data_IF_457553726557
#
_entry.id   IF_457553726557
#
_cell.length_a   1.000
_cell.length_b   1.000
_cell.length_c   1.000
_cell.angle_alpha   90.00
_cell.angle_beta   90.00
_cell.angle_gamma   90.00
#
_symmetry.space_group_name_H-M   'P 1'
#
loop_
_entity.id
_entity.type
_entity.pdbx_description
1 polymer ?
#
# COMPACT_ATOMS: atom_id res chain seq x y z
N UNK A 1 -36.34 -21.96 -31.22
CA UNK A 1 -35.26 -20.35 -31.77
C UNK A 1 -35.53 -20.46 -30.10
N UNK A 2 -33.84 -20.60 -29.15
CA UNK A 2 -33.71 -20.07 -27.85
C UNK A 2 -32.54 -19.51 -27.74
N UNK A 3 -32.70 -18.05 -27.76
CA UNK A 3 -31.78 -16.82 -27.74
C UNK A 3 -31.70 -16.71 -26.03
N UNK A 4 -31.04 -17.58 -25.74
CA UNK A 4 -30.45 -17.20 -23.91
C UNK A 4 -29.20 -16.36 -24.23
N UNK A 5 -30.01 -14.75 -23.82
CA UNK A 5 -28.62 -14.10 -23.65
C UNK A 5 -28.41 -14.00 -22.11
N UNK A 6 -26.97 -14.80 -21.79
CA UNK A 6 -26.86 -14.64 -20.77
C UNK A 6 -26.45 -13.19 -20.30
N UNK A 7 -26.86 -12.42 -19.64
CA UNK A 7 -26.87 -11.03 -18.80
C UNK A 7 -25.77 -11.17 -17.77
N UNK A 8 -25.08 -10.79 -17.41
CA UNK A 8 -24.02 -10.74 -16.46
C UNK A 8 -24.59 -10.41 -15.12
N UNK A 9 -24.77 -11.43 -14.30
CA UNK A 9 -25.19 -11.42 -12.59
C UNK A 9 -24.44 -10.29 -11.86
N UNK A 10 -24.98 -9.38 -11.30
CA UNK A 10 -24.52 -8.46 -10.37
C UNK A 10 -24.17 -9.02 -9.01
N UNK A 11 -23.19 -9.19 -8.10
CA UNK A 11 -23.51 -9.58 -6.47
C UNK A 11 -24.46 -8.73 -5.96
N UNK A 12 -25.12 -9.25 -5.24
CA UNK A 12 -26.45 -8.38 -4.71
C UNK A 12 -25.94 -7.22 -3.54
N UNK A 13 -24.65 -7.44 -3.36
CA UNK A 13 -23.86 -6.57 -2.01
C UNK A 13 -22.75 -6.04 -2.93
N UNK A 14 -22.07 -4.91 -2.28
CA UNK A 14 -20.49 -4.71 -2.60
C UNK A 14 -19.64 -5.32 -1.95
N UNK A 15 -19.11 -5.93 -2.56
CA UNK A 15 -17.68 -6.65 -1.86
C UNK A 15 -16.77 -6.25 -1.39
N UNK A 16 -16.55 -4.45 -1.98
CA UNK A 16 -15.65 -3.82 -1.61
C UNK A 16 -15.13 -3.74 0.16
N UNK A 17 -16.30 -3.62 0.62
CA UNK A 17 -15.53 -3.61 2.49
C UNK A 17 -15.33 -4.73 3.04
N UNK A 18 -15.23 -6.11 2.41
CA UNK A 18 -14.36 -6.97 2.95
C UNK A 18 -12.93 -6.87 2.32
N UNK A 19 -12.68 -6.45 1.39
CA UNK A 19 -11.09 -6.25 0.77
C UNK A 19 -11.08 -5.15 2.06
N UNK A 20 -11.68 -4.17 1.99
CA UNK A 20 -10.76 -3.02 2.80
C UNK A 20 -10.37 -3.37 4.25
N UNK A 21 -11.42 -4.24 5.10
CA UNK A 21 -10.82 -4.80 5.87
C UNK A 21 -9.63 -5.92 6.13
N UNK A 22 -9.59 -6.66 4.96
CA UNK A 22 -8.45 -7.67 4.82
C UNK A 22 -7.36 -7.14 4.70
N UNK A 23 -7.21 -6.03 3.71
CA UNK A 23 -6.07 -5.47 3.45
C UNK A 23 -6.12 -4.55 4.69
N UNK A 24 -6.64 -3.86 5.61
CA UNK A 24 -6.42 -3.32 7.23
C UNK A 24 -4.73 -3.54 7.67
N UNK A 25 -4.42 -5.13 7.96
CA UNK A 25 -3.78 -5.36 8.46
C UNK A 25 -2.24 -5.43 7.73
N UNK A 26 -2.24 -5.14 6.63
CA UNK A 26 -0.84 -4.78 5.89
C UNK A 26 -0.10 -3.16 6.08
N UNK A 27 -1.13 -2.41 6.88
CA UNK A 27 -0.84 -1.05 7.39
C UNK A 27 0.21 -1.13 8.08
N UNK A 28 -0.68 -1.61 9.65
CA UNK A 28 0.23 -2.16 10.48
C UNK A 28 1.82 -3.03 10.23
N UNK A 29 1.61 -3.60 9.46
CA UNK A 29 2.93 -4.58 9.37
C UNK A 29 3.81 -3.44 8.23
N UNK A 30 3.28 -2.55 7.64
CA UNK A 30 4.45 -1.91 6.70
C UNK A 30 5.21 -0.59 8.16
N UNK A 31 4.12 -0.08 8.90
CA UNK A 31 4.41 0.61 10.02
C UNK A 31 5.14 -0.04 10.58
N UNK A 32 5.27 -1.40 11.44
CA UNK A 32 6.35 -1.86 12.08
C UNK A 32 8.07 -1.91 11.10
N UNK A 33 7.73 -2.65 10.18
CA UNK A 33 8.51 -2.99 8.98
C UNK A 33 9.00 -1.27 8.94
N UNK A 34 8.82 -0.12 8.68
CA UNK A 34 9.54 0.95 8.23
C UNK A 34 10.08 1.68 9.79
N UNK A 35 9.11 1.59 10.77
CA UNK A 35 10.23 2.15 12.07
C UNK A 35 10.81 1.10 12.85
N UNK A 36 11.15 -0.12 12.79
CA UNK A 36 11.53 -0.81 13.55
C UNK A 36 12.88 -2.12 12.44
N UNK A 37 12.27 -1.91 11.09
CA UNK A 37 13.35 -2.49 10.62
C UNK A 37 14.45 -1.97 9.59
N UNK A 38 13.58 -1.12 8.83
CA UNK A 38 14.18 -0.02 7.87
C UNK A 38 14.70 0.91 8.67
N UNK A 39 13.91 1.85 9.65
CA UNK A 39 14.66 2.92 10.24
C UNK A 39 14.02 4.13 9.18
N UNK A 40 13.28 4.43 8.67
CA UNK A 40 13.01 4.90 7.43
C UNK A 40 12.63 6.53 8.04
N UNK A 41 12.28 6.82 8.70
CA UNK A 41 11.98 7.86 10.02
C UNK A 41 13.06 8.58 10.64
N UNK A 42 13.65 8.21 11.03
CA UNK A 42 15.28 8.49 11.33
C UNK A 42 15.93 9.36 10.39
N UNK A 43 15.73 8.38 9.32
CA UNK A 43 16.70 8.50 8.18
C UNK A 43 16.12 10.12 7.90
N UNK A 44 14.68 10.14 7.43
CA UNK A 44 13.86 11.06 6.77
C UNK A 44 13.97 12.49 7.93
N UNK A 45 14.21 12.30 9.32
CA UNK A 45 14.28 13.52 10.21
C UNK A 45 16.02 13.82 9.85
N UNK A 46 16.40 13.06 9.78
CA UNK A 46 18.10 13.82 9.22
C UNK A 46 18.27 14.99 8.12
N UNK A 47 17.62 14.56 6.94
CA UNK A 47 17.53 14.92 6.32
C UNK A 47 16.99 14.53 5.20
N UNK A 48 16.05 15.23 4.35
CA UNK A 48 15.15 15.09 3.44
C UNK A 48 15.72 14.49 2.00
N UNK A 49 15.38 13.14 1.75
CA UNK A 49 16.19 12.09 0.75
C UNK A 49 14.82 12.22 -0.36
N UNK A 50 15.57 11.95 -1.60
CA UNK A 50 14.78 11.71 -2.75
C UNK A 50 14.08 10.03 -1.93
N UNK A 51 12.98 9.44 -3.15
CA UNK A 51 12.82 8.17 -3.07
C UNK A 51 13.86 7.30 -3.54
N UNK A 52 14.53 7.76 -4.82
CA UNK A 52 15.28 7.21 -5.35
C UNK A 52 16.65 6.82 -4.19
N UNK A 53 17.11 7.82 -3.80
CA UNK A 53 18.01 7.89 -2.72
C UNK A 53 17.94 6.93 -1.65
N UNK A 54 15.95 6.84 -1.03
CA UNK A 54 16.25 6.62 0.38
C UNK A 54 15.84 4.89 -0.29
N UNK A 55 15.10 4.64 -0.89
CA UNK A 55 15.09 3.36 -1.51
C UNK A 55 16.10 2.71 -1.44
N UNK A 56 17.70 3.32 -2.29
CA UNK A 56 18.84 2.40 -2.48
C UNK A 56 19.49 2.25 -0.82
N UNK A 57 19.64 3.61 0.14
CA UNK A 57 19.95 3.78 1.48
C UNK A 57 19.34 2.56 2.68
N UNK A 58 18.27 1.72 1.76
CA UNK A 58 17.57 0.83 2.65
C UNK A 58 17.43 -0.27 1.89
N UNK A 59 18.70 -0.31 1.00
CA UNK A 59 18.83 -1.55 0.54
C UNK A 59 17.11 -2.00 -0.33
N UNK A 60 16.59 -1.44 -0.39
CA UNK A 60 15.28 -2.19 -1.07
C UNK A 60 15.54 -2.17 -2.89
N UNK A 61 14.99 -3.25 -3.17
CA UNK A 61 14.97 -2.73 -4.64
C UNK A 61 13.52 -1.72 -4.81
N UNK A 62 13.66 -1.26 -6.35
CA UNK A 62 12.47 -0.71 -7.21
C UNK A 62 11.04 -0.50 -6.57
N UNK A 63 10.92 -1.91 -6.72
CA UNK A 63 9.47 -2.18 -6.27
C UNK A 63 8.95 -2.26 -5.34
N UNK A 64 9.73 -3.24 -4.26
CA UNK A 64 9.25 -2.88 -2.56
C UNK A 64 9.34 -1.04 -2.40
N UNK A 65 10.53 -0.21 -2.32
CA UNK A 65 10.82 1.12 -2.47
C UNK A 65 9.27 2.09 -3.10
N UNK A 66 8.57 1.86 -3.76
CA UNK A 66 7.70 2.52 -4.42
C UNK A 66 6.21 1.85 -3.97
N UNK A 67 5.92 0.24 -3.34
CA UNK A 67 4.86 0.29 -2.60
C UNK A 67 5.04 1.14 -1.11
N UNK A 68 6.49 1.04 -0.07
CA UNK A 68 6.03 1.47 0.75
C UNK A 68 5.97 2.88 1.09
N UNK A 69 6.64 3.47 -0.36
CA UNK A 69 6.69 5.38 0.03
C UNK A 69 5.22 5.46 -0.81
N UNK A 70 4.55 4.74 -1.82
CA UNK A 70 3.03 5.29 -1.60
C UNK A 70 2.39 5.33 -0.73
N UNK A 71 1.82 3.78 0.01
CA UNK A 71 1.76 3.74 1.42
C UNK A 71 1.34 4.80 2.39
N UNK A 72 2.87 5.12 2.62
CA UNK A 72 2.81 6.25 3.24
C UNK A 72 2.29 8.00 3.10
N UNK A 73 2.54 7.74 1.45
CA UNK A 73 1.87 9.09 0.97
C UNK A 73 0.45 9.19 1.08
N UNK A 74 0.09 8.11 1.05
CA UNK A 74 -1.65 7.90 0.83
C UNK A 74 -2.20 8.23 2.33
N UNK A 75 -1.43 7.72 3.66
CA UNK A 75 -1.38 7.81 4.70
C UNK A 75 -1.80 9.46 4.80
N UNK A 76 -1.10 10.59 4.45
CA UNK A 76 -1.07 11.98 5.01
C UNK A 76 -2.52 12.61 4.03
N UNK A 77 -3.10 11.67 3.27
CA UNK A 77 -4.40 12.20 2.86
C UNK A 77 -5.30 11.52 3.37
N UNK A 78 -5.57 10.51 4.70
CA UNK A 78 -6.53 10.42 4.88
C UNK A 78 -6.68 10.29 6.47
N UNK A 79 -5.40 10.79 6.88
CA UNK A 79 -5.24 11.28 8.18
C UNK A 79 -5.91 12.63 8.34
#
# INVERSE_FOLDING_TARGET
MSTDHSYPVFPPTDPTPIFELFRGGYGADLLVASSAHFNVFDRLANEPQTETVLGQALGLERRPSLVLFTAFGQWNYCA
#
